data_IF_916862367749
#
_entry.id   IF_916862367749
#
_cell.length_a   1.000
_cell.length_b   1.000
_cell.length_c   1.000
_cell.angle_alpha   90.00
_cell.angle_beta   90.00
_cell.angle_gamma   90.00
#
_symmetry.space_group_name_H-M   'P 1'
#
loop_
_entity.id
_entity.type
_entity.pdbx_description
1 polymer ?
#
# COMPACT_ATOMS: atom_id res chain seq x y z
N UNK A 1 22.57 22.61 6.33
CA UNK A 1 21.16 21.86 6.98
C UNK A 1 20.20 22.41 5.80
N UNK A 2 19.27 21.50 5.18
CA UNK A 2 18.26 21.81 4.59
C UNK A 2 17.39 20.68 4.30
N UNK A 3 15.61 20.92 5.04
CA UNK A 3 15.22 20.04 5.19
C UNK A 3 14.13 20.33 4.17
N UNK A 4 14.27 19.03 3.17
CA UNK A 4 12.90 19.32 2.37
C UNK A 4 11.87 18.73 2.01
N UNK A 5 11.19 18.97 2.77
CA UNK A 5 9.85 17.78 2.53
C UNK A 5 9.23 18.22 1.64
N UNK A 6 8.96 17.15 0.72
CA UNK A 6 8.09 17.15 -0.46
C UNK A 6 6.99 15.74 -0.21
N UNK A 7 5.78 16.79 0.25
CA UNK A 7 4.72 16.03 -0.32
C UNK A 7 4.17 16.58 -1.56
N UNK A 8 4.03 15.73 -2.23
CA UNK A 8 3.95 15.67 -3.53
C UNK A 8 2.63 14.51 -4.24
N UNK A 9 1.43 15.20 -3.40
CA UNK A 9 0.50 14.04 -4.04
C UNK A 9 -0.21 14.57 -5.30
N UNK A 10 0.05 13.58 -6.04
CA UNK A 10 -0.47 13.06 -6.96
C UNK A 10 -1.40 12.08 -6.54
N UNK A 11 -2.64 11.91 -6.55
CA UNK A 11 -3.44 11.03 -6.30
C UNK A 11 -3.33 9.78 -7.81
N UNK A 12 -2.62 9.19 -8.07
CA UNK A 12 -3.24 7.87 -8.38
C UNK A 12 -4.08 7.42 -7.69
N UNK A 13 -4.92 7.09 -8.29
CA UNK A 13 -6.26 5.94 -7.72
C UNK A 13 -5.45 4.68 -8.61
N UNK A 14 -4.88 4.43 -7.27
CA UNK A 14 -4.47 2.29 -7.38
C UNK A 14 -5.86 1.82 -7.16
N UNK A 15 -6.20 1.37 -8.29
CA UNK A 15 -7.64 0.69 -8.02
C UNK A 15 -7.32 -0.86 -7.88
N UNK A 16 -8.17 -1.57 -7.43
CA UNK A 16 -8.14 -2.52 -6.59
C UNK A 16 -9.36 -2.92 -6.06
N UNK A 17 -9.59 -4.16 -6.85
CA UNK A 17 -11.17 -4.61 -6.97
C UNK A 17 -10.85 -6.06 -5.34
N UNK A 18 -11.71 -5.90 -4.69
CA UNK A 18 -11.76 -7.14 -3.67
C UNK A 18 -13.47 -7.21 -3.88
N UNK A 19 -13.98 -8.64 -4.10
CA UNK A 19 -15.34 -9.01 -3.68
C UNK A 19 -15.80 -9.75 -2.88
N UNK A 20 -16.84 -9.33 -1.83
CA UNK A 20 -17.42 -9.06 -0.56
C UNK A 20 -18.64 -8.60 -0.69
N UNK A 21 -19.35 -10.32 -0.51
CA UNK A 21 -20.72 -9.97 -0.24
C UNK A 21 -21.04 -10.35 1.66
N UNK A 22 -21.65 -9.82 1.64
CA UNK A 22 -22.37 -9.90 3.29
C UNK A 22 -21.74 -9.01 4.51
N UNK A 23 -22.60 -7.74 4.93
CA UNK A 23 -23.46 -7.53 5.94
C UNK A 23 -22.52 -7.84 7.45
N UNK A 24 -22.63 -6.55 8.09
CA UNK A 24 -22.62 -5.87 9.68
C UNK A 24 -21.50 -6.65 10.42
N UNK A 25 -20.05 -6.77 10.24
CA UNK A 25 -19.20 -7.09 11.00
C UNK A 25 -18.09 -5.23 9.91
N UNK A 26 -17.72 -4.89 11.13
CA UNK A 26 -16.74 -3.52 10.56
C UNK A 26 -15.14 -4.58 9.92
N UNK A 27 -15.42 -5.79 9.31
CA UNK A 27 -14.83 -5.90 8.46
C UNK A 27 -13.51 -4.74 7.81
N UNK A 28 -12.19 -5.01 8.67
CA UNK A 28 -11.56 -3.97 7.62
C UNK A 28 -11.27 -4.39 5.97
N UNK A 29 -11.85 -3.31 5.12
CA UNK A 29 -12.20 -3.25 4.02
C UNK A 29 -10.56 -3.72 3.14
N UNK A 30 -10.01 -3.57 3.86
CA UNK A 30 -8.02 -3.75 3.18
C UNK A 30 -7.52 -5.76 3.67
N UNK A 31 -8.58 -6.44 4.27
CA UNK A 31 -8.16 -7.63 4.72
C UNK A 31 -8.26 -8.39 3.06
N UNK A 32 -7.30 -8.42 2.88
CA UNK A 32 -6.75 -9.75 1.25
C UNK A 32 -4.83 -9.22 0.72
N UNK A 33 -5.32 -9.61 -0.56
CA UNK A 33 -4.18 -9.23 -1.20
C UNK A 33 -4.22 -8.54 -2.50
N UNK A 34 -3.22 -8.03 -2.65
CA UNK A 34 -3.32 -6.59 -3.17
C UNK A 34 -2.13 -6.17 -4.16
N UNK A 35 -2.34 -6.24 -5.51
CA UNK A 35 -1.41 -6.02 -6.87
C UNK A 35 -1.22 -4.87 -7.22
N UNK A 36 -0.24 -4.23 -7.25
CA UNK A 36 0.31 -3.00 -7.39
C UNK A 36 0.44 -2.84 -8.58
N UNK A 37 -0.48 -1.57 -8.89
CA UNK A 37 -1.01 -1.26 -10.14
C UNK A 37 0.01 -0.28 -10.89
N UNK A 38 0.57 0.50 -10.08
CA UNK A 38 0.93 2.32 -10.42
C UNK A 38 2.06 2.64 -9.10
N UNK A 39 3.19 3.32 -9.15
CA UNK A 39 3.59 3.90 -7.90
C UNK A 39 4.07 5.09 -8.72
N UNK A 40 3.51 6.31 -8.23
CA UNK A 40 3.96 7.44 -8.77
C UNK A 40 4.23 8.56 -7.74
N UNK A 41 5.48 8.85 -8.79
CA UNK A 41 6.40 10.19 -7.62
C UNK A 41 6.74 11.31 -8.29
N UNK A 42 5.80 12.33 -8.03
CA UNK A 42 5.85 13.91 -9.01
C UNK A 42 5.88 13.79 -10.49
N UNK A 43 4.46 12.92 -10.29
CA UNK A 43 4.10 12.73 -11.87
C UNK A 43 4.52 11.50 -12.71
N UNK A 44 5.48 10.79 -12.59
CA UNK A 44 6.56 10.00 -13.02
C UNK A 44 6.41 8.92 -12.43
N UNK A 45 5.70 7.46 -13.34
CA UNK A 45 5.68 6.06 -12.58
C UNK A 45 7.32 5.69 -12.58
N UNK A 46 7.41 5.36 -11.33
CA UNK A 46 8.39 4.88 -10.58
C UNK A 46 8.77 3.49 -10.58
N UNK A 47 7.25 2.71 -10.62
CA UNK A 47 6.99 1.44 -10.28
C UNK A 47 8.33 0.36 -11.25
N UNK A 48 8.87 0.79 -12.06
CA UNK A 48 10.04 -0.17 -12.99
C UNK A 48 9.48 -1.33 -12.81
N UNK A 49 10.11 -2.12 -13.99
CA UNK A 49 9.73 -3.48 -14.40
C UNK A 49 9.78 -4.58 -13.40
N UNK A 50 10.38 -4.24 -12.75
CA UNK A 50 10.13 -5.58 -11.37
C UNK A 50 9.16 -4.94 -10.43
N UNK A 51 8.75 -3.60 -10.27
CA UNK A 51 7.32 -3.06 -9.37
C UNK A 51 6.14 -4.15 -9.78
N UNK A 52 6.03 -4.35 -10.93
CA UNK A 52 4.74 -5.16 -11.66
C UNK A 52 4.45 -6.73 -10.74
N UNK A 53 5.25 -7.43 -10.53
CA UNK A 53 5.10 -8.21 -9.45
C UNK A 53 5.29 -8.03 -7.75
N UNK A 54 4.93 -6.91 -7.42
CA UNK A 54 4.78 -6.32 -6.44
C UNK A 54 3.48 -6.55 -5.50
N UNK A 55 3.17 -7.06 -4.51
CA UNK A 55 1.79 -7.13 -4.09
C UNK A 55 1.98 -6.77 -2.43
N UNK A 56 0.35 -6.69 -2.14
CA UNK A 56 0.02 -6.12 -0.53
C UNK A 56 -0.60 -7.14 0.08
N UNK A 57 -0.14 -7.98 1.10
CA UNK A 57 -1.61 -8.67 1.96
C UNK A 57 -1.41 -7.95 3.13
N UNK A 58 -2.76 -7.46 3.37
CA UNK A 58 -3.51 -7.30 5.07
C UNK A 58 -3.76 -8.83 5.63
N UNK A 59 -3.85 -8.35 6.79
CA UNK A 59 -3.99 -9.68 7.62
C UNK A 59 -4.91 -8.92 8.81
N UNK A 60 -5.88 -9.58 9.53
CA UNK A 60 -6.61 -8.50 10.61
C UNK A 60 -5.42 -7.71 11.59
N UNK A 61 -4.11 -8.10 11.62
CA UNK A 61 -3.26 -7.88 12.63
C UNK A 61 -1.95 -6.99 11.73
N UNK A 62 -1.58 -7.69 10.76
CA UNK A 62 0.03 -7.23 10.00
C UNK A 62 -0.24 -7.03 8.37
N UNK A 63 0.14 -6.10 7.86
CA UNK A 63 0.95 -5.83 6.65
C UNK A 63 1.92 -6.67 6.55
N UNK A 64 1.91 -7.23 5.30
CA UNK A 64 3.16 -7.48 4.41
C UNK A 64 3.46 -6.80 3.15
N UNK A 65 4.16 -6.55 2.77
CA UNK A 65 4.77 -6.00 1.60
C UNK A 65 6.02 -6.25 1.01
N UNK A 66 5.14 -7.17 -0.60
CA UNK A 66 6.35 -7.84 -1.34
C UNK A 66 6.67 -7.02 -2.23
N UNK A 67 7.35 -6.66 -2.14
CA UNK A 67 8.26 -5.19 -3.47
C UNK A 67 9.22 -6.11 -4.36
N UNK A 68 9.28 -5.96 -5.40
CA UNK A 68 10.70 -6.88 -6.07
C UNK A 68 11.20 -5.74 -6.96
N UNK A 69 12.81 -5.59 -6.05
CA UNK A 69 13.58 -4.53 -6.88
C UNK A 69 14.77 -5.14 -8.34
N UNK A 70 14.63 -3.98 -9.23
CA UNK A 70 15.92 -4.65 -10.20
C UNK A 70 17.76 -4.54 -9.35
N UNK A 71 17.87 -5.96 -9.42
CA UNK A 71 19.43 -6.21 -9.37
C UNK A 71 20.28 -6.75 -10.68
N UNK A 72 20.34 -8.25 -10.34
CA UNK A 72 20.51 -9.28 -11.61
C UNK A 72 19.30 -10.15 -11.44
N UNK A 73 18.36 -9.43 -11.73
CA UNK A 73 16.88 -9.71 -11.90
C UNK A 73 16.04 -9.00 -10.96
N UNK A 74 14.81 -9.38 -10.72
CA UNK A 74 13.85 -9.14 -9.92
C UNK A 74 13.94 -9.59 -9.02
N UNK A 75 14.39 -9.32 -7.61
CA UNK A 75 14.84 -9.89 -6.24
C UNK A 75 13.47 -9.13 -5.22
N UNK A 76 12.82 -10.37 -4.91
CA UNK A 76 11.71 -10.20 -4.21
C UNK A 76 12.36 -9.28 -2.20
N UNK A 77 11.65 -8.24 -1.51
CA UNK A 77 12.03 -7.74 -0.22
C UNK A 77 10.97 -7.98 0.37
N UNK A 78 10.68 -8.67 1.39
CA UNK A 78 9.77 -8.83 2.05
C UNK A 78 9.48 -7.68 3.59
N UNK A 79 9.01 -7.09 4.00
CA UNK A 79 8.63 -5.85 4.95
C UNK A 79 6.81 -6.38 5.82
N UNK A 80 7.54 -6.51 6.58
CA UNK A 80 6.09 -7.31 7.79
C UNK A 80 6.11 -6.01 8.75
N UNK A 81 5.19 -5.74 9.00
CA UNK A 81 4.55 -4.82 10.04
C UNK A 81 3.13 -4.77 11.29
N UNK A 82 3.10 -4.17 12.21
CA UNK A 82 2.24 -3.82 12.89
C UNK A 82 1.00 -2.22 11.67
N UNK A 83 -0.12 -2.83 11.60
CA UNK A 83 -1.07 -1.07 10.79
C UNK A 83 -2.49 -1.35 11.77
N UNK A 84 -2.42 0.12 11.90
CA UNK A 84 -4.06 0.89 12.36
C UNK A 84 -4.94 1.07 11.49
N UNK A 85 -6.17 1.01 11.46
CA UNK A 85 -6.59 2.15 10.38
C UNK A 85 -7.54 3.41 11.01
N UNK A 86 -7.11 4.13 10.59
CA UNK A 86 -8.04 5.69 11.51
C UNK A 86 -8.37 6.74 10.45
N UNK A 87 -9.60 7.14 9.64
CA UNK A 87 -10.29 7.99 9.09
C UNK A 87 -9.53 8.12 7.67
N UNK A 88 -9.95 6.86 7.08
CA UNK A 88 -9.61 6.33 5.63
C UNK A 88 -7.84 6.10 5.19
N UNK A 89 -6.66 6.13 6.76
CA UNK A 89 -5.48 6.22 6.87
C UNK A 89 -5.21 5.06 7.25
N UNK A 90 -4.10 3.95 6.90
CA UNK A 90 -3.49 3.38 6.95
C UNK A 90 -2.11 4.22 7.77
N UNK A 91 -1.94 3.10 9.42
CA UNK A 91 -1.51 4.03 10.50
C UNK A 91 -0.17 2.79 10.61
N UNK A 92 1.47 3.08 10.31
CA UNK A 92 2.63 2.37 10.61
C UNK A 92 3.02 2.74 12.05
N UNK A 93 3.96 1.90 12.31
CA UNK A 93 4.06 2.04 13.29
C UNK A 93 5.70 1.10 13.27
N UNK A 94 7.20 1.70 12.99
CA UNK A 94 8.19 1.35 13.19
C UNK A 94 8.98 1.83 13.91
N UNK A 95 9.76 1.27 14.75
CA UNK A 95 10.96 1.70 15.54
C UNK A 95 10.39 3.15 16.81
N UNK A 96 9.06 2.95 16.61
CA UNK A 96 8.82 4.13 17.70
C UNK A 96 8.50 5.32 16.64
N UNK A 97 8.61 5.34 15.13
CA UNK A 97 7.84 6.26 14.29
C UNK A 97 6.96 5.96 13.35
N UNK A 98 5.70 6.84 13.65
CA UNK A 98 4.74 6.88 12.95
C UNK A 98 4.48 7.49 11.96
N UNK A 99 4.38 6.29 10.35
CA UNK A 99 4.16 6.92 8.84
C UNK A 99 2.52 6.63 9.29
N UNK A 100 1.96 7.76 7.81
CA UNK A 100 0.49 6.98 7.42
C UNK A 100 -0.02 7.74 6.35
N UNK A 101 -0.55 6.78 4.89
CA UNK A 101 -0.81 6.81 4.22
C UNK A 101 -2.73 6.90 3.95
N UNK A 102 -2.87 7.97 3.02
CA UNK A 102 -4.44 7.70 2.93
C UNK A 102 -4.85 6.56 1.81
N UNK A 103 -6.08 6.16 1.94
CA UNK A 103 -6.73 4.91 0.76
C UNK A 103 -8.19 5.03 0.73
N UNK A 104 -8.14 4.53 -0.44
CA UNK A 104 -9.70 4.78 -0.89
C UNK A 104 -10.17 3.36 -1.30
N UNK A 105 -11.08 2.68 -1.19
CA UNK A 105 -11.45 1.38 -1.45
C UNK A 105 -12.77 1.45 -2.26
N UNK A 106 -12.76 1.53 -3.89
CA UNK A 106 -14.14 1.50 -4.23
C UNK A 106 -14.17 0.00 -4.80
N UNK A 107 -16.29 0.03 -4.42
CA UNK A 107 -16.51 -1.17 -4.29
C UNK A 107 -17.20 -1.39 -5.46
N UNK A 108 -17.54 -2.25 -6.53
CA UNK A 108 -17.97 -2.18 -7.69
C UNK A 108 -19.54 -2.59 -7.05
N UNK A 109 -20.46 -2.17 -6.80
CA UNK A 109 -22.24 -2.33 -6.56
C UNK A 109 -22.54 -2.36 -7.62
#
# INVERSE_FOLDING_TARGET
MKKILILATAILAVSFTSCSKDKDNKTNPLIGEWALLSNVEKGVDIKGVCGEYSYIIFTEKEIEVHSFKERVGCIEQIQKGGYTLSNNKIIFEANGEKSSASYVVNGDS
#
